data_IF_707101963935
#
_entry.id   IF_707101963935
#
_cell.length_a   1.000
_cell.length_b   1.000
_cell.length_c   1.000
_cell.angle_alpha   90.00
_cell.angle_beta   90.00
_cell.angle_gamma   90.00
#
_symmetry.space_group_name_H-M   'P 1'
#
loop_
_entity.id
_entity.type
_entity.pdbx_description
1 polymer ?
#
# COMPACT_ATOMS: atom_id res chain seq x y z
N UNK A 1 13.31 17.42 -2.47
CA UNK A 1 12.66 16.29 -3.35
C UNK A 1 11.58 16.49 -4.24
N UNK A 2 11.85 16.78 -5.76
CA UNK A 2 10.31 16.65 -6.48
C UNK A 2 10.52 15.53 -7.44
N UNK A 3 9.10 14.57 -6.88
CA UNK A 3 8.85 13.92 -7.66
C UNK A 3 7.51 13.70 -8.06
N UNK A 4 7.05 13.02 -9.21
CA UNK A 4 5.62 12.89 -9.91
C UNK A 4 5.12 11.27 -10.08
N UNK A 5 4.05 10.98 -9.51
CA UNK A 5 3.57 9.69 -9.32
C UNK A 5 2.40 9.57 -10.15
N UNK A 6 2.17 8.56 -11.25
CA UNK A 6 0.99 9.12 -12.01
C UNK A 6 0.02 8.06 -11.54
N UNK A 7 -1.07 8.05 -11.57
CA UNK A 7 -2.28 6.79 -11.51
C UNK A 7 -2.22 5.27 -11.89
N UNK A 8 -1.90 4.80 -11.29
CA UNK A 8 -1.51 3.00 -11.49
C UNK A 8 -0.63 2.80 -11.79
N UNK A 9 0.55 3.36 -11.59
CA UNK A 9 1.76 2.72 -11.38
C UNK A 9 2.44 2.00 -10.21
N UNK A 10 3.57 1.10 -10.35
CA UNK A 10 4.14 0.43 -9.44
C UNK A 10 5.43 0.64 -9.07
N UNK A 11 5.54 1.95 -8.09
CA UNK A 11 6.79 2.68 -7.36
C UNK A 11 7.57 1.77 -6.79
N UNK A 12 9.07 1.46 -6.22
CA UNK A 12 9.64 1.65 -4.93
C UNK A 12 10.53 2.56 -4.95
N UNK A 13 10.32 3.09 -3.83
CA UNK A 13 11.26 4.52 -3.47
C UNK A 13 12.38 3.52 -2.35
N UNK A 14 13.86 4.12 -2.80
CA UNK A 14 15.08 3.12 -2.24
C UNK A 14 16.05 4.40 -1.69
N UNK A 15 16.06 3.54 -0.82
CA UNK A 15 18.06 4.28 -0.47
C UNK A 15 18.25 4.18 1.21
N UNK A 16 19.41 4.06 1.37
CA UNK A 16 20.16 3.39 2.84
C UNK A 16 19.06 4.04 3.93
N UNK A 17 19.67 3.63 5.11
CA UNK A 17 18.92 3.98 6.33
C UNK A 17 19.60 5.77 6.39
N UNK A 18 18.76 6.42 7.11
CA UNK A 18 18.73 8.10 6.90
C UNK A 18 19.01 8.88 5.52
N UNK A 19 18.50 8.02 4.46
CA UNK A 19 18.40 9.11 3.39
C UNK A 19 17.24 9.99 2.90
N UNK A 20 16.58 9.87 3.81
CA UNK A 20 15.29 10.62 4.17
C UNK A 20 13.74 9.92 3.53
N UNK A 21 13.64 8.67 3.67
CA UNK A 21 12.43 7.90 3.00
C UNK A 21 11.16 8.06 4.05
N UNK A 22 11.54 7.73 5.20
CA UNK A 22 10.45 7.66 6.32
C UNK A 22 10.31 9.27 6.14
N UNK A 23 11.05 10.71 6.05
CA UNK A 23 10.53 11.34 5.62
C UNK A 23 9.37 11.65 4.77
N UNK A 24 9.77 11.49 3.39
CA UNK A 24 9.23 11.60 2.22
C UNK A 24 7.61 10.92 2.39
N UNK A 25 7.93 9.44 3.23
CA UNK A 25 6.53 8.75 3.24
C UNK A 25 5.42 9.39 4.41
N UNK A 26 5.95 10.27 5.41
CA UNK A 26 5.24 10.64 5.84
C UNK A 26 4.62 11.96 5.12
N UNK A 27 5.33 12.98 4.43
CA UNK A 27 4.43 13.83 3.34
C UNK A 27 4.13 13.18 2.53
N UNK A 28 4.24 12.12 1.83
CA UNK A 28 3.04 11.33 0.68
C UNK A 28 2.11 10.76 1.67
N UNK A 29 2.45 10.86 2.61
CA UNK A 29 0.98 10.20 3.66
C UNK A 29 0.18 10.56 4.45
N UNK A 30 0.42 12.48 4.14
CA UNK A 30 -0.41 12.97 4.95
C UNK A 30 -0.17 12.92 6.98
N UNK A 31 0.85 12.58 6.90
CA UNK A 31 1.58 12.29 8.52
C UNK A 31 2.07 13.68 8.81
N UNK A 32 2.48 14.41 7.97
CA UNK A 32 3.54 15.17 8.28
C UNK A 32 3.21 16.37 7.08
N UNK A 33 3.79 17.73 7.25
CA UNK A 33 3.43 18.59 6.30
C UNK A 33 5.47 18.85 5.54
N UNK A 34 5.03 19.61 4.15
CA UNK A 34 6.81 20.37 3.71
C UNK A 34 6.82 21.11 4.48
N UNK A 35 8.09 21.68 4.93
CA UNK A 35 8.07 22.37 5.50
C UNK A 35 8.42 23.85 4.27
N UNK A 36 9.14 23.55 2.77
CA UNK A 36 8.50 24.35 1.87
C UNK A 36 8.70 23.46 0.36
N UNK A 37 8.15 23.83 -0.52
CA UNK A 37 7.38 23.19 -1.09
C UNK A 37 5.98 23.01 -1.55
N UNK A 38 5.62 21.98 -2.54
CA UNK A 38 4.38 22.24 -2.40
C UNK A 38 3.91 20.64 -3.04
N UNK A 39 2.55 19.77 -2.45
CA UNK A 39 2.56 18.68 -2.65
C UNK A 39 0.73 18.43 -3.37
N UNK A 40 0.97 18.18 -4.02
CA UNK A 40 -0.45 17.77 -4.63
C UNK A 40 -0.90 15.95 -4.31
N UNK A 41 -2.22 15.87 -4.32
CA UNK A 41 -3.02 14.95 -4.09
C UNK A 41 -4.09 14.43 -4.81
N UNK A 42 -4.12 13.45 -6.08
CA UNK A 42 -5.01 13.78 -6.86
C UNK A 42 -5.20 15.64 -7.86
N UNK A 43 -4.74 16.25 -7.63
CA UNK A 43 -4.51 17.56 -8.20
C UNK A 43 -4.57 18.75 -7.32
N UNK A 44 -5.36 18.16 -6.25
CA UNK A 44 -5.13 18.75 -5.23
C UNK A 44 -3.91 19.43 -4.19
N UNK A 45 -4.03 20.76 -3.83
CA UNK A 45 -3.15 21.29 -3.07
C UNK A 45 -3.42 21.04 -1.51
N UNK A 46 -2.05 20.21 -0.91
CA UNK A 46 -2.26 19.61 0.66
C UNK A 46 -1.91 21.14 0.95
N UNK A 47 -0.98 22.15 1.09
CA UNK A 47 -0.24 23.23 2.20
C UNK A 47 -0.88 23.77 2.45
N UNK A 48 -2.90 23.74 2.53
CA UNK A 48 -3.42 24.87 3.55
C UNK A 48 -4.44 24.00 4.08
N UNK A 49 -4.35 22.57 4.26
CA UNK A 49 -5.49 21.98 5.13
C UNK A 49 -5.31 21.97 6.18
N UNK A 50 -6.31 21.74 7.13
CA UNK A 50 -6.57 21.88 8.34
C UNK A 50 -5.82 20.47 8.65
N UNK A 51 -6.04 19.93 9.84
CA UNK A 51 -5.28 18.59 10.67
C UNK A 51 -6.53 17.58 10.28
N UNK A 52 -7.52 17.73 10.41
CA UNK A 52 -9.08 17.07 10.11
C UNK A 52 -9.26 16.99 8.77
N UNK A 53 -9.17 17.86 7.45
CA UNK A 53 -9.08 17.42 6.59
C UNK A 53 -8.05 16.86 6.07
N UNK A 54 -6.73 16.73 6.43
CA UNK A 54 -6.03 15.64 6.12
C UNK A 54 -5.91 14.73 6.62
N UNK A 55 -6.44 14.37 7.90
CA UNK A 55 -7.02 13.18 7.96
C UNK A 55 -8.61 12.38 7.53
N UNK A 56 -9.51 13.42 7.07
CA UNK A 56 -10.49 12.60 6.01
C UNK A 56 -9.45 12.31 4.51
N UNK A 57 -8.60 12.87 4.17
CA UNK A 57 -7.99 12.48 3.04
C UNK A 57 -7.36 11.50 3.03
N UNK A 58 -6.60 11.53 4.32
CA UNK A 58 -5.43 10.07 4.22
C UNK A 58 -6.77 9.23 4.35
N UNK A 59 -7.78 8.88 5.34
CA UNK A 59 -8.77 7.91 5.42
C UNK A 59 -9.22 7.40 4.18
N UNK A 60 -9.61 8.28 2.93
CA UNK A 60 -10.48 8.50 2.00
C UNK A 60 -9.11 7.74 0.85
N UNK A 61 -8.07 8.18 0.54
CA UNK A 61 -7.28 8.54 -0.41
C UNK A 61 -6.29 7.81 -0.59
N UNK A 62 -5.57 7.06 0.91
CA UNK A 62 -4.38 6.30 1.05
C UNK A 62 -4.66 5.24 1.88
N UNK A 63 -4.20 3.93 1.39
CA UNK A 63 -4.09 2.59 2.28
C UNK A 63 -2.33 2.30 3.01
N UNK A 64 -2.62 2.56 3.99
CA UNK A 64 -1.38 2.29 4.93
C UNK A 64 -0.89 1.05 4.78
N UNK A 65 0.12 0.34 4.64
CA UNK A 65 0.83 -0.67 5.09
C UNK A 65 2.32 -1.05 5.92
N UNK A 66 2.43 -0.95 7.09
CA UNK A 66 4.04 -1.12 7.83
C UNK A 66 4.49 -2.13 8.36
N UNK A 67 5.81 -1.89 8.24
CA UNK A 67 6.87 -2.87 8.54
C UNK A 67 6.53 -3.55 9.62
N UNK A 68 6.07 -3.31 10.79
CA UNK A 68 5.47 -3.24 12.09
C UNK A 68 4.14 -3.34 12.38
N UNK A 69 3.35 -4.04 11.42
CA UNK A 69 1.99 -4.40 11.44
C UNK A 69 1.22 -3.19 11.19
N UNK A 70 1.44 -2.66 12.78
CA UNK A 70 0.59 -1.69 13.06
C UNK A 70 -0.96 -1.95 13.74
N UNK A 71 -1.07 -3.41 14.29
CA UNK A 71 -2.31 -4.22 14.53
C UNK A 71 -2.63 -3.51 15.88
N UNK A 72 -3.84 -3.04 16.21
CA UNK A 72 -3.85 -2.92 17.70
C UNK A 72 -4.40 -4.67 18.38
N UNK A 73 -3.24 -4.85 19.33
CA UNK A 73 -3.35 -6.41 19.93
C UNK A 73 -4.77 -6.61 20.22
N UNK A 74 -6.13 -6.15 21.31
CA UNK A 74 -6.49 -6.41 21.64
C UNK A 74 -8.12 -6.28 20.94
N UNK A 75 -7.64 -6.06 19.55
CA UNK A 75 -8.77 -6.09 18.25
C UNK A 75 -8.68 -7.51 17.94
N UNK A 76 -9.55 -8.30 17.27
CA UNK A 76 -9.25 -8.97 16.43
C UNK A 76 -8.92 -9.19 15.14
N UNK A 77 -8.68 -9.80 14.18
CA UNK A 77 -8.34 -9.89 13.04
C UNK A 77 -9.19 -8.76 12.16
N UNK A 78 -10.48 -9.05 12.01
CA UNK A 78 -11.61 -8.81 11.70
C UNK A 78 -11.97 -6.87 12.20
N UNK A 79 -11.54 -6.96 13.29
CA UNK A 79 -11.92 -5.31 14.01
C UNK A 79 -10.79 -4.74 13.96
N UNK A 80 -9.83 -5.15 13.42
CA UNK A 80 -8.45 -4.29 12.94
C UNK A 80 -8.74 -4.08 11.22
N UNK A 81 -9.70 -4.77 10.51
CA UNK A 81 -9.48 -4.41 9.54
C UNK A 81 -10.56 -3.49 9.48
N UNK A 82 -11.70 -3.54 9.84
CA UNK A 82 -12.99 -2.58 10.40
C UNK A 82 -12.43 -0.61 10.34
N UNK A 83 -11.25 -0.82 11.13
CA UNK A 83 -10.76 0.53 11.66
C UNK A 83 -11.28 1.44 11.06
N UNK A 84 -10.28 1.74 9.62
CA UNK A 84 -10.66 3.11 8.61
C UNK A 84 -12.21 2.90 8.34
N UNK A 85 -13.19 1.70 8.32
CA UNK A 85 -14.20 2.39 8.05
C UNK A 85 -15.57 2.65 8.95
N UNK A 86 -14.59 2.46 9.69
CA UNK A 86 -15.53 2.98 11.37
C UNK A 86 -15.05 4.46 11.44
N UNK A 87 -14.05 5.05 11.17
CA UNK A 87 -13.36 6.54 10.97
C UNK A 87 -14.38 6.86 9.74
N UNK A 88 -14.78 6.42 8.57
CA UNK A 88 -15.55 6.72 7.53
C UNK A 88 -17.05 7.04 8.02
N UNK A 89 -17.65 6.38 9.44
CA UNK A 89 -18.85 6.81 9.87
C UNK A 89 -19.59 5.66 9.32
N UNK A 90 -19.30 4.44 8.78
CA UNK A 90 -19.55 3.43 7.39
C UNK A 90 -20.40 2.40 8.73
N UNK A 91 -22.07 2.28 8.74
CA UNK A 91 -22.82 1.54 9.62
C UNK A 91 -22.43 0.01 9.58
N UNK A 92 -22.46 -0.17 10.99
CA UNK A 92 -21.89 -1.82 10.92
C UNK A 92 -21.74 -3.18 10.32
N UNK A 93 -23.48 -3.21 9.90
CA UNK A 93 -23.83 -4.62 9.29
C UNK A 93 -22.44 -4.25 7.95
N UNK A 94 -22.53 -2.83 7.63
CA UNK A 94 -21.68 -2.53 5.58
C UNK A 94 -20.40 -2.71 5.86
N UNK A 95 -19.82 -2.42 7.01
CA UNK A 95 -18.46 -2.15 7.31
C UNK A 95 -17.67 -4.15 7.93
N UNK A 96 -18.39 -4.66 8.49
CA UNK A 96 -18.25 -5.73 8.75
C UNK A 96 -18.03 -7.18 7.37
N UNK A 97 -19.18 -6.53 6.53
CA UNK A 97 -19.26 -7.46 4.89
C UNK A 97 -18.00 -7.19 4.13
N UNK A 98 -17.75 -5.45 4.12
CA UNK A 98 -16.46 -5.21 3.11
C UNK A 98 -14.91 -6.01 3.90
N UNK A 99 -15.09 -5.96 5.28
CA UNK A 99 -13.83 -6.10 6.19
C UNK A 99 -13.84 -8.07 5.98
N UNK A 100 -15.09 -8.72 6.14
CA UNK A 100 -14.61 -9.98 5.73
C UNK A 100 -14.07 -10.34 4.32
N UNK A 101 -14.94 -9.57 3.35
CA UNK A 101 -14.56 -10.00 1.56
C UNK A 101 -12.88 -9.27 2.22
N UNK A 102 -12.30 -8.40 2.53
CA UNK A 102 -10.91 -7.86 2.54
C UNK A 102 -9.92 -9.01 3.27
N UNK A 103 -10.40 -9.78 4.19
CA UNK A 103 -10.05 -10.87 4.80
C UNK A 103 -10.09 -12.02 4.24
N UNK A 104 -10.82 -12.57 3.43
CA UNK A 104 -11.22 -13.36 2.79
C UNK A 104 -10.25 -13.27 1.30
N UNK A 105 -10.00 -12.10 0.67
CA UNK A 105 -8.97 -11.90 -0.01
C UNK A 105 -7.61 -12.19 0.25
N UNK A 106 -7.40 -11.41 1.38
CA UNK A 106 -5.67 -12.24 2.13
C UNK A 106 -5.42 -12.96 2.20
N UNK A 107 -6.82 -14.89 2.16
CA UNK A 107 -6.29 -15.98 2.65
C UNK A 107 -6.65 -15.73 3.95
N UNK A 108 -7.29 -15.10 4.73
CA UNK A 108 -7.23 -14.95 6.02
C UNK A 108 -8.77 -15.39 6.52
N UNK A 109 -10.01 -15.67 5.80
CA UNK A 109 -11.36 -16.20 5.91
C UNK A 109 -11.77 -16.68 7.80
N UNK A 110 -11.18 -17.81 7.26
CA UNK A 110 -11.19 -18.86 8.42
C UNK A 110 -10.45 -18.32 10.12
N UNK A 111 -9.26 -17.02 10.11
CA UNK A 111 -8.97 -15.90 10.74
C UNK A 111 -9.06 -15.13 11.35
N UNK A 112 -10.73 -14.74 11.22
CA UNK A 112 -11.23 -13.50 11.41
C UNK A 112 -11.32 -13.02 12.48
N UNK A 113 -11.61 -13.71 14.10
CA UNK A 113 -11.35 -13.58 15.25
C UNK A 113 -10.32 -14.38 15.81
N UNK A 114 -9.40 -13.62 15.63
CA UNK A 114 -8.02 -14.26 15.76
C UNK A 114 -7.75 -13.19 16.33
N UNK A 115 -6.94 -12.81 17.64
CA UNK A 115 -6.04 -11.82 17.88
C UNK A 115 -4.47 -11.33 17.38
N UNK A 116 -3.81 -10.62 17.23
CA UNK A 116 -2.90 -10.94 16.77
C UNK A 116 -2.04 -11.69 17.42
N UNK A 117 -1.90 -11.98 18.47
CA UNK A 117 -1.07 -12.70 19.55
C UNK A 117 -1.13 -14.21 18.90
N UNK A 118 -2.28 -14.62 18.42
CA UNK A 118 -2.48 -15.49 18.15
C UNK A 118 -2.24 -16.08 16.15
N UNK A 119 -1.39 -15.16 15.82
CA UNK A 119 -0.85 -15.32 14.49
C UNK A 119 -0.09 -15.18 13.98
N UNK A 120 0.61 -15.31 12.88
CA UNK A 120 2.48 -15.45 12.64
C UNK A 120 2.70 -14.18 11.99
N UNK A 121 3.65 -14.16 11.80
CA UNK A 121 4.07 -12.20 11.37
C UNK A 121 3.87 -12.36 10.22
N UNK A 122 3.64 -13.41 9.18
CA UNK A 122 2.93 -13.09 7.43
C UNK A 122 1.45 -12.94 7.25
N UNK A 123 0.75 -13.79 8.49
CA UNK A 123 -0.30 -13.14 9.00
C UNK A 123 -0.65 -11.71 9.50
N UNK A 124 -0.64 -11.75 10.15
CA UNK A 124 -0.24 -10.65 10.95
C UNK A 124 -0.34 -8.96 9.60
N UNK A 125 0.80 -9.33 8.94
CA UNK A 125 0.91 -8.26 7.34
C UNK A 125 0.03 -8.74 7.00
N UNK A 126 -0.58 -9.52 6.47
CA UNK A 126 -1.94 -9.79 5.25
C UNK A 126 -3.40 -9.07 6.47
N UNK A 127 -3.14 -9.31 7.78
CA UNK A 127 -4.62 -8.53 8.28
C UNK A 127 -4.24 -7.01 8.03
N UNK A 128 -2.54 -6.54 7.94
CA UNK A 128 -2.50 -5.03 7.45
C UNK A 128 -3.03 -4.79 6.23
N UNK A 129 -2.66 -5.31 5.18
CA UNK A 129 -2.95 -5.84 3.82
C UNK A 129 -4.30 -5.80 3.69
N UNK A 130 -4.94 -6.49 4.23
CA UNK A 130 -6.58 -6.01 4.32
C UNK A 130 -7.07 -5.26 4.96
N UNK A 131 -6.49 -4.75 6.24
CA UNK A 131 -7.25 -3.33 6.40
C UNK A 131 -6.56 -2.09 5.38
N UNK A 132 -5.66 -2.26 4.87
CA UNK A 132 -5.44 -0.82 4.07
C UNK A 132 -6.43 -1.18 2.64
N UNK A 133 -6.26 -2.28 2.63
CA UNK A 133 -7.74 -2.18 0.67
C UNK A 133 -9.22 -2.09 1.20
N UNK A 134 -9.39 -2.12 2.51
CA UNK A 134 -10.93 -2.29 2.89
C UNK A 134 -11.51 -1.10 2.53
N UNK A 135 -10.83 -0.15 2.06
CA UNK A 135 -11.86 1.22 1.84
C UNK A 135 -11.93 1.64 0.69
N UNK A 136 -10.85 0.70 -0.22
CA UNK A 136 -10.87 0.64 -1.25
C UNK A 136 -9.78 2.47 -2.07
N UNK A 137 -9.14 2.57 -1.26
CA UNK A 137 -8.03 3.57 -1.42
C UNK A 137 -7.95 3.99 -2.82
N UNK A 138 -7.27 4.55 -3.58
CA UNK A 138 -6.80 4.80 -4.60
C UNK A 138 -5.12 4.54 -4.55
N UNK A 139 -4.27 4.71 -3.74
CA UNK A 139 -3.26 5.10 -3.19
C UNK A 139 -3.30 3.81 -2.17
N UNK A 140 -2.05 3.08 -2.47
CA UNK A 140 -1.62 2.30 -1.59
C UNK A 140 -0.24 2.29 -0.98
N UNK A 141 0.92 3.11 0.24
CA UNK A 141 2.02 3.08 0.16
C UNK A 141 2.07 2.38 1.33
N UNK A 142 3.42 1.68 1.48
CA UNK A 142 4.34 0.58 2.16
C UNK A 142 5.46 0.73 2.38
N UNK A 143 5.26 0.94 3.55
CA UNK A 143 6.70 0.91 4.41
C UNK A 143 7.10 -0.28 4.74
N UNK A 144 8.21 -0.45 4.28
CA UNK A 144 8.91 -1.86 4.50
C UNK A 144 8.17 -3.07 4.70
N UNK A 145 6.91 -3.53 3.91
CA UNK A 145 5.95 -4.14 3.83
C UNK A 145 6.24 -5.67 4.21
N UNK A 146 7.80 -5.66 3.81
CA UNK A 146 8.20 -7.74 3.68
C UNK A 146 9.01 -7.41 4.88
N UNK A 147 9.99 -6.35 5.40
CA UNK A 147 11.09 -6.62 6.24
C UNK A 147 11.30 -7.45 7.48
N UNK A 148 10.13 -7.62 7.72
CA UNK A 148 10.01 -9.16 8.84
C UNK A 148 9.44 -10.21 8.70
N UNK A 149 9.09 -10.19 7.66
CA UNK A 149 9.12 -11.42 7.00
C UNK A 149 9.48 -12.95 6.52
N UNK A 150 9.24 -14.07 6.64
CA UNK A 150 9.98 -15.03 5.46
C UNK A 150 9.70 -15.02 4.22
N UNK A 151 10.37 -15.69 3.70
CA UNK A 151 10.58 -15.57 2.05
C UNK A 151 8.68 -15.84 1.76
N UNK A 152 8.46 -16.96 2.38
CA UNK A 152 7.39 -17.52 1.48
C UNK A 152 6.11 -16.25 1.45
N UNK A 153 6.18 -15.85 3.28
CA UNK A 153 5.52 -14.47 3.51
C UNK A 153 5.41 -13.42 2.82
N UNK A 154 6.17 -13.14 2.17
CA UNK A 154 6.88 -12.35 1.51
C UNK A 154 6.57 -12.11 -0.31
N UNK A 155 6.71 -12.90 -0.79
CA UNK A 155 5.88 -13.41 -1.82
C UNK A 155 4.57 -13.63 -1.80
N UNK A 156 3.90 -13.98 -0.69
CA UNK A 156 2.36 -13.71 -0.75
C UNK A 156 1.95 -11.89 -0.56
N UNK A 157 2.40 -11.61 0.25
CA UNK A 157 2.36 -10.07 0.19
C UNK A 157 2.55 -9.06 -1.25
N UNK A 158 4.18 -9.45 -1.77
CA UNK A 158 4.27 -8.65 -3.18
C UNK A 158 2.96 -9.37 -4.20
N UNK A 159 2.22 -10.51 -4.29
CA UNK A 159 1.59 -10.74 -5.27
C UNK A 159 0.21 -9.99 -4.99
N UNK A 160 -0.26 -10.06 -3.65
CA UNK A 160 -1.27 -8.63 -3.63
C UNK A 160 -1.30 -7.60 -3.68
N UNK A 161 0.30 -6.80 -3.86
CA UNK A 161 0.56 -5.72 -4.23
C UNK A 161 0.26 -5.61 -5.56
N UNK A 162 0.81 -6.70 -6.47
CA UNK A 162 0.66 -6.57 -7.93
C UNK A 162 -0.64 -6.59 -8.15
N UNK A 163 -1.49 -7.42 -7.80
CA UNK A 163 -3.01 -7.24 -7.82
C UNK A 163 -3.49 -5.83 -7.83
N UNK A 164 -3.31 -5.51 -6.78
CA UNK A 164 -3.92 -4.16 -6.31
C UNK A 164 -3.24 -3.32 -7.88
N UNK A 165 -2.45 -3.38 -8.09
CA UNK A 165 -1.77 -2.13 -9.17
C UNK A 165 -2.55 -2.56 -10.41
N UNK A 166 -2.52 -4.13 -10.98
CA UNK A 166 -3.42 -4.52 -12.11
C UNK A 166 -4.95 -4.40 -11.62
N UNK A 167 -5.43 -3.93 -10.72
CA UNK A 167 -6.58 -3.66 -10.60
C UNK A 167 -6.92 -1.79 -10.76
N UNK A 168 -5.64 -1.02 -10.94
CA UNK A 168 -5.54 0.39 -11.26
C UNK A 168 -5.17 0.96 -10.26
N UNK A 169 -4.48 0.72 -9.06
CA UNK A 169 -3.91 1.61 -8.13
C UNK A 169 -2.75 1.58 -8.23
N UNK A 170 -2.34 2.97 -7.47
CA UNK A 170 -1.34 3.25 -7.38
C UNK A 170 -0.19 2.41 -6.29
N UNK A 171 0.62 1.56 -6.29
CA UNK A 171 1.35 0.91 -5.51
C UNK A 171 2.74 1.82 -4.86
N UNK A 172 2.96 2.81 -4.06
CA UNK A 172 4.44 2.75 -3.70
C UNK A 172 5.11 2.07 -2.28
N UNK A 173 5.73 1.20 -2.86
CA UNK A 173 6.74 0.91 -1.47
C UNK A 173 8.20 1.67 -1.33
N UNK A 174 8.19 1.82 -0.22
CA UNK A 174 9.59 1.90 0.35
C UNK A 174 10.47 1.22 1.18
N UNK A 175 11.38 0.97 0.61
CA UNK A 175 12.22 -0.06 1.02
C UNK A 175 13.95 0.23 0.82
N UNK A 176 14.71 -0.82 1.43
CA UNK A 176 16.21 -0.58 1.56
C UNK A 176 16.39 -1.74 0.37
N UNK A 177 15.33 -2.98 0.34
CA UNK A 177 15.61 -4.06 0.00
C UNK A 177 15.34 -4.07 -1.76
N UNK A 178 16.88 -4.03 -2.57
CA UNK A 178 16.81 -4.25 -3.99
C UNK A 178 16.06 -5.24 -4.54
N UNK A 179 15.88 -6.51 -3.94
CA UNK A 179 15.32 -7.47 -4.66
C UNK A 179 13.84 -6.97 -4.54
N UNK A 180 13.02 -6.61 -3.46
CA UNK A 180 11.85 -5.79 -3.54
C UNK A 180 11.54 -4.87 -4.83
N UNK A 181 12.47 -4.03 -4.49
CA UNK A 181 12.38 -2.89 -5.72
C UNK A 181 12.69 -3.11 -6.83
N UNK A 182 12.92 -4.30 -7.77
CA UNK A 182 13.06 -4.59 -9.05
C UNK A 182 11.97 -5.34 -9.15
N UNK A 183 10.83 -5.58 -8.39
CA UNK A 183 9.35 -5.99 -8.56
C UNK A 183 8.38 -5.08 -8.95
N UNK A 184 8.84 -3.51 -8.46
CA UNK A 184 8.29 -2.68 -9.08
C UNK A 184 8.65 -1.73 -10.36
N UNK A 185 7.82 -1.14 -11.00
CA UNK A 185 7.66 -0.44 -12.32
C UNK A 185 8.53 0.11 -12.55
N UNK A 186 8.59 1.31 -11.82
CA UNK A 186 9.53 2.50 -11.61
C UNK A 186 10.44 2.33 -10.05
N UNK A 187 11.47 2.80 -10.21
CA UNK A 187 12.23 2.57 -8.93
C UNK A 187 12.83 4.08 -8.70
N UNK A 188 12.75 4.87 -7.66
CA UNK A 188 12.95 5.77 -7.08
C UNK A 188 14.26 5.38 -6.34
N UNK A 189 16.08 6.44 -6.29
CA UNK A 189 16.24 5.86 -5.85
C UNK A 189 16.75 7.15 -4.75
N UNK A 190 16.82 7.47 -2.93
CA UNK A 190 16.83 8.67 -2.32
C UNK A 190 18.46 8.85 -1.76
N UNK A 191 19.06 9.51 -1.83
CA UNK A 191 20.18 9.50 -0.99
C UNK A 191 19.87 11.17 -0.20
N UNK A 192 20.65 11.19 0.86
CA UNK A 192 20.35 12.81 1.38
C UNK A 192 19.40 13.66 1.28
N UNK A 193 18.11 13.12 1.10
CA UNK A 193 17.08 13.78 0.91
C UNK A 193 17.41 14.68 -0.47
N UNK A 194 17.51 13.80 -1.27
CA UNK A 194 17.52 14.04 -2.76
C UNK A 194 17.81 12.56 -4.02
N UNK A 195 16.66 12.90 -4.69
CA UNK A 195 16.59 11.89 -5.84
C UNK A 195 18.27 11.82 -6.42
N UNK A 196 18.50 10.79 -6.72
CA UNK A 196 19.98 10.21 -7.45
C UNK A 196 19.58 9.74 -8.54
N UNK A 197 18.39 8.57 -8.60
CA UNK A 197 17.71 7.84 -9.62
C UNK A 197 16.92 7.44 -10.06
N UNK A 198 16.24 8.14 -10.81
CA UNK A 198 14.37 7.91 -11.31
C UNK A 198 14.39 7.07 -12.78
N UNK A 199 14.08 5.66 -12.75
CA UNK A 199 14.07 4.79 -13.70
C UNK A 199 12.98 3.76 -14.13
N UNK A 200 12.25 3.66 -15.12
CA UNK A 200 11.89 2.45 -15.49
C UNK A 200 12.64 1.04 -15.30
N UNK A 201 11.85 -0.01 -14.42
CA UNK A 201 12.77 -0.96 -14.85
C UNK A 201 12.59 -1.66 -15.92
N UNK A 202 13.69 -2.26 -16.82
CA UNK A 202 13.26 -3.05 -17.99
C UNK A 202 13.44 -4.30 -17.60
N UNK A 203 13.16 -4.78 -16.53
CA UNK A 203 13.12 -6.56 -16.37
C UNK A 203 11.46 -6.50 -15.77
N UNK A 204 10.36 -5.24 -15.37
CA UNK A 204 9.01 -5.48 -15.18
C UNK A 204 8.51 -5.83 -16.16
N UNK A 205 8.47 -5.29 -17.51
CA UNK A 205 7.63 -5.68 -18.30
C UNK A 205 7.70 -7.37 -19.25
N UNK A 206 8.87 -7.58 -18.84
CA UNK A 206 9.56 -9.15 -18.81
C UNK A 206 8.98 -10.47 -18.17
N UNK A 207 8.69 -9.39 -17.12
CA UNK A 207 8.56 -10.91 -15.76
C UNK A 207 6.81 -10.60 -15.49
N UNK A 208 6.43 -9.56 -15.47
CA UNK A 208 4.69 -9.20 -15.43
C UNK A 208 3.55 -8.79 -16.50
N UNK A 209 4.67 -7.86 -17.43
CA UNK A 209 3.58 -7.56 -18.24
C UNK A 209 2.68 -8.44 -19.66
N UNK A 210 3.27 -10.02 -19.22
CA UNK A 210 2.76 -10.76 -20.49
C UNK A 210 1.78 -11.51 -19.34
N UNK A 211 1.98 -11.37 -18.06
CA UNK A 211 0.29 -11.76 -17.44
C UNK A 211 -1.14 -11.16 -17.42
N UNK A 212 -0.24 -9.60 -17.64
CA UNK A 212 -1.55 -8.36 -18.01
C UNK A 212 -2.23 -8.44 -19.25
N UNK A 213 -1.64 -9.03 -20.14
CA UNK A 213 -2.50 -9.21 -21.40
C UNK A 213 -2.90 -10.83 -21.55
N UNK A 214 -3.01 -11.79 -20.65
CA UNK A 214 -3.67 -12.72 -20.37
C UNK A 214 -4.90 -12.78 -20.15
N UNK A 215 -5.21 -11.97 -18.95
CA UNK A 215 -6.41 -11.63 -17.70
C UNK A 215 -6.97 -10.84 -19.23
N UNK A 216 -6.88 -9.93 -19.89
CA UNK A 216 -7.89 -9.02 -21.17
C UNK A 216 -7.99 -9.55 -21.92
N UNK A 217 -7.79 -11.03 -22.07
CA UNK A 217 -8.68 -11.56 -23.32
C UNK A 217 -10.41 -11.75 -23.00
N UNK A 218 -11.50 -10.78 -23.40
CA UNK A 218 -12.95 -11.20 -23.14
C UNK A 218 -12.64 -12.33 -24.10
N UNK A 219 -13.57 -13.14 -23.50
CA UNK A 219 -14.55 -14.47 -24.86
C UNK A 219 -15.50 -14.12 -25.35
N UNK A 220 -15.41 -13.29 -25.94
CA UNK A 220 -16.35 -12.65 -27.15
C UNK A 220 -15.88 -12.82 -28.60
N UNK A 221 -15.44 -13.34 -29.39
CA UNK A 221 -15.34 -13.53 -30.40
C UNK A 221 -15.39 -14.89 -31.41
N UNK A 222 -16.31 -16.03 -30.91
CA UNK A 222 -16.44 -17.13 -31.94
C UNK A 222 -18.17 -17.07 -31.74
N UNK A 223 -18.69 -16.71 -33.17
CA UNK A 223 -20.03 -16.83 -33.06
C UNK A 223 -20.12 -16.31 -34.68
#
# INVERSE_FOLDING_TARGET
VSITIDEGEFVAIIGQSGSGKSTLMNMLGLLDTPTHGEYYINGKLVDDLTDDQMSAIRNEEIGFIFQGFNLISSLTALENVELPLVYRGMPKQERREISQDALERVGLGGRMNHLPAEMSGGQQQRVAVARAIAAKPPVILADEPTGNLDTKSTKEVMAILHELKDEGRTVIVITHDNEIAEEAERVIRIRDGKVVEDYINPGYEEKYGRESKKNNKNPIDEG
#
